data_IF_734910930329
#
_entry.id   IF_734910930329
#
_cell.length_a   1.000
_cell.length_b   1.000
_cell.length_c   1.000
_cell.angle_alpha   90.00
_cell.angle_beta   90.00
_cell.angle_gamma   90.00
#
_symmetry.space_group_name_H-M   'P 1'
#
loop_
_entity.id
_entity.type
_entity.pdbx_description
1 polymer ?
#
# COMPACT_ATOMS: atom_id res chain seq x y z
N UNK A 1 -8.95 5.72 33.73
CA UNK A 1 -7.49 6.43 33.95
C UNK A 1 -7.45 7.34 33.21
N UNK A 2 -6.42 8.40 33.41
CA UNK A 2 -6.05 9.62 32.67
C UNK A 2 -4.69 9.51 32.84
N UNK A 3 -4.44 9.62 31.51
CA UNK A 3 -2.83 9.22 31.15
C UNK A 3 -2.20 10.72 30.83
N UNK A 4 -1.50 11.67 31.94
CA UNK A 4 -1.16 13.11 32.07
C UNK A 4 0.23 13.24 31.20
N UNK A 5 -0.07 14.17 29.85
CA UNK A 5 0.82 14.52 29.54
C UNK A 5 2.04 15.36 29.94
N UNK A 6 2.66 15.62 29.79
CA UNK A 6 4.23 16.15 30.96
C UNK A 6 4.72 16.46 29.35
N UNK A 7 4.49 17.86 29.47
CA UNK A 7 6.02 18.79 28.67
C UNK A 7 6.79 18.67 29.31
N UNK A 8 7.83 18.43 28.79
CA UNK A 8 9.23 18.61 28.93
C UNK A 8 9.71 20.36 28.52
N UNK A 9 9.68 21.07 29.33
CA UNK A 9 9.72 22.30 29.24
C UNK A 9 11.67 22.56 29.31
N UNK A 10 12.29 22.48 27.85
CA UNK A 10 13.62 22.56 28.14
C UNK A 10 14.00 24.08 28.33
N UNK A 11 14.04 24.42 29.17
CA UNK A 11 14.65 26.09 29.83
C UNK A 11 15.85 26.07 29.25
N UNK A 12 16.06 26.36 28.24
CA UNK A 12 17.48 26.82 27.94
C UNK A 12 18.32 28.23 28.60
N UNK A 13 19.03 27.92 29.65
CA UNK A 13 19.94 28.93 30.18
C UNK A 13 20.72 29.80 29.06
N UNK A 14 20.89 30.90 29.02
CA UNK A 14 22.06 31.78 28.04
C UNK A 14 22.95 31.85 29.58
N UNK A 15 23.90 31.44 29.30
CA UNK A 15 25.44 31.95 30.45
C UNK A 15 25.69 33.32 29.69
N UNK A 16 25.98 34.52 30.71
CA UNK A 16 25.93 35.59 30.58
C UNK A 16 27.45 35.15 30.92
N UNK A 17 28.64 35.42 30.13
CA UNK A 17 30.03 35.19 29.79
C UNK A 17 30.68 36.81 30.25
N UNK A 18 30.75 37.11 31.45
CA UNK A 18 31.48 38.77 32.08
C UNK A 18 32.63 38.52 32.16
N UNK A 19 32.79 39.12 30.78
CA UNK A 19 34.14 39.40 30.29
C UNK A 19 34.56 41.31 31.35
N UNK A 20 35.54 41.00 32.19
CA UNK A 20 36.36 42.28 32.74
C UNK A 20 37.25 43.00 32.26
N UNK A 21 37.03 44.13 31.51
CA UNK A 21 37.42 45.00 30.70
C UNK A 21 38.78 45.45 32.02
N UNK A 22 39.94 45.84 31.73
CA UNK A 22 40.69 46.46 32.36
C UNK A 22 40.89 47.69 31.43
N UNK A 23 40.67 48.84 32.23
CA UNK A 23 40.71 50.50 31.53
C UNK A 23 42.04 50.48 31.13
N UNK A 24 42.76 50.55 30.21
CA UNK A 24 43.55 51.08 29.38
C UNK A 24 42.98 51.11 27.62
N UNK A 25 42.65 51.90 27.22
CA UNK A 25 42.95 52.13 25.49
C UNK A 25 41.49 52.81 25.21
N UNK A 26 42.11 54.50 25.38
CA UNK A 26 41.36 55.35 24.23
C UNK A 26 41.47 55.63 22.79
N UNK A 27 40.74 55.53 22.45
CA UNK A 27 40.94 54.96 21.00
C UNK A 27 40.58 53.82 20.27
N UNK A 28 39.43 53.54 20.76
CA UNK A 28 38.69 52.52 19.25
C UNK A 28 37.36 52.60 19.17
N UNK A 29 36.85 53.24 18.47
CA UNK A 29 35.29 53.25 18.02
C UNK A 29 34.79 51.68 17.94
N UNK A 30 34.36 51.36 18.56
CA UNK A 30 33.17 49.74 19.00
C UNK A 30 32.25 49.75 17.32
N UNK A 31 32.26 49.21 16.27
CA UNK A 31 31.51 49.52 15.34
C UNK A 31 30.38 48.69 15.81
N UNK A 32 28.89 50.04 16.29
CA UNK A 32 27.94 49.06 16.03
C UNK A 32 27.21 48.03 16.00
N UNK A 33 26.89 46.95 16.50
CA UNK A 33 26.48 45.62 16.83
C UNK A 33 25.19 45.98 15.72
N UNK A 34 24.82 45.09 14.13
CA UNK A 34 23.87 45.24 13.62
C UNK A 34 22.63 45.44 14.78
N UNK A 35 21.45 46.18 14.66
CA UNK A 35 19.99 46.11 15.64
C UNK A 35 19.39 44.81 14.74
N UNK A 36 19.39 43.71 15.22
CA UNK A 36 18.75 42.81 14.96
C UNK A 36 17.25 43.09 15.13
N UNK A 37 16.46 43.25 14.19
CA UNK A 37 15.33 43.64 15.07
C UNK A 37 14.18 41.91 14.93
N UNK A 38 13.72 41.85 15.86
CA UNK A 38 13.14 40.62 16.65
C UNK A 38 12.04 40.38 16.19
N UNK A 39 11.77 40.78 15.52
CA UNK A 39 10.61 40.67 14.13
C UNK A 39 10.89 39.95 13.05
N UNK A 40 12.16 40.23 12.89
CA UNK A 40 13.23 39.14 11.51
C UNK A 40 13.05 37.83 12.23
N UNK A 41 14.05 37.86 13.39
CA UNK A 41 14.05 36.58 13.95
C UNK A 41 12.97 35.70 14.54
N UNK A 42 11.72 36.30 14.53
CA UNK A 42 10.58 36.09 14.98
C UNK A 42 9.89 35.07 13.48
N UNK A 43 10.02 35.46 12.12
CA UNK A 43 9.58 35.40 11.42
C UNK A 43 10.55 34.24 10.30
N UNK A 44 11.67 34.12 10.77
CA UNK A 44 12.36 33.66 10.02
C UNK A 44 12.54 31.90 10.61
N UNK A 45 11.77 31.94 12.22
CA UNK A 45 12.12 30.70 12.76
C UNK A 45 10.21 30.38 12.76
N UNK A 46 9.64 31.04 12.32
CA UNK A 46 8.19 30.56 12.19
C UNK A 46 8.00 30.25 10.83
N UNK A 47 8.80 30.94 9.71
CA UNK A 47 9.02 29.90 8.48
C UNK A 47 9.80 28.70 8.31
N UNK A 48 10.82 28.39 9.16
CA UNK A 48 11.22 27.11 9.41
C UNK A 48 10.44 26.17 10.15
N UNK A 49 10.01 26.51 11.33
CA UNK A 49 8.90 25.56 12.00
C UNK A 49 7.14 25.34 10.98
N UNK A 50 7.28 26.39 10.23
CA UNK A 50 5.84 26.35 9.53
C UNK A 50 5.97 25.10 8.29
N UNK A 51 7.40 25.00 7.19
CA UNK A 51 7.48 24.23 6.44
C UNK A 51 8.06 22.41 7.22
N UNK A 52 8.44 22.65 8.28
CA UNK A 52 8.49 20.94 9.21
C UNK A 52 7.14 20.87 9.83
N UNK A 53 6.60 21.46 10.34
CA UNK A 53 4.58 21.06 10.19
C UNK A 53 3.82 20.61 8.78
N UNK A 54 3.98 20.62 7.76
CA UNK A 54 3.94 19.91 6.44
C UNK A 54 4.43 18.67 6.61
N UNK A 55 3.85 17.70 7.89
CA UNK A 55 3.94 16.64 7.38
C UNK A 55 4.17 15.84 6.53
N UNK A 56 5.71 15.74 5.49
CA UNK A 56 6.03 15.21 4.31
C UNK A 56 5.78 13.76 3.81
N UNK A 57 4.87 13.18 3.75
CA UNK A 57 4.79 11.99 3.15
C UNK A 57 5.68 12.03 1.92
N UNK A 58 5.76 10.57 1.92
CA UNK A 58 6.27 10.07 0.72
C UNK A 58 5.60 10.11 -1.00
N UNK A 59 6.39 10.56 -1.61
CA UNK A 59 5.37 10.94 -3.47
C UNK A 59 4.51 11.47 -2.82
N UNK A 60 4.37 12.82 -1.59
CA UNK A 60 3.09 13.42 -2.19
C UNK A 60 2.43 13.96 -3.12
N UNK A 61 3.45 14.56 -4.07
CA UNK A 61 2.60 15.57 -5.11
C UNK A 61 2.09 14.24 -6.24
N UNK A 62 2.34 13.15 -6.63
CA UNK A 62 2.22 11.72 -7.10
C UNK A 62 0.61 11.72 -6.21
N UNK A 63 0.51 11.95 -5.23
CA UNK A 63 -1.17 11.55 -4.13
C UNK A 63 -1.35 12.79 -3.80
N UNK A 64 -1.47 13.67 -4.78
CA UNK A 64 -1.84 15.27 -4.67
C UNK A 64 -2.03 15.65 -2.53
N UNK A 65 -1.04 15.05 -2.04
CA UNK A 65 -1.29 15.24 -0.27
C UNK A 65 -2.01 14.94 0.15
N UNK A 66 -2.82 13.39 -0.52
CA UNK A 66 -3.76 12.43 0.07
C UNK A 66 -3.16 11.44 1.05
N UNK A 67 -3.14 11.82 1.96
CA UNK A 67 -3.16 10.80 3.34
C UNK A 67 -3.97 10.35 3.94
N UNK A 68 -4.22 8.78 3.64
CA UNK A 68 -5.24 8.38 5.04
C UNK A 68 -5.04 6.73 5.24
N UNK A 69 -5.09 6.40 6.58
CA UNK A 69 -4.73 5.41 6.80
C UNK A 69 -6.09 4.35 7.24
N UNK A 70 -7.11 4.69 6.87
CA UNK A 70 -8.06 3.62 6.76
C UNK A 70 -8.83 2.90 5.74
N UNK A 71 -8.19 3.36 4.59
CA UNK A 71 -8.89 3.55 3.11
C UNK A 71 -7.51 2.72 2.04
N UNK A 72 -7.95 1.55 1.72
CA UNK A 72 -6.28 1.22 0.56
C UNK A 72 -6.60 2.19 -0.51
N UNK A 73 -7.49 2.29 -1.21
CA UNK A 73 -7.51 2.90 -2.05
C UNK A 73 -8.67 4.14 -1.80
N UNK A 74 -8.01 5.46 -1.17
CA UNK A 74 -8.66 6.45 -1.17
C UNK A 74 -8.65 7.54 -2.01
N UNK A 75 -7.80 7.46 -3.50
CA UNK A 75 -7.55 8.06 -4.37
C UNK A 75 -8.97 8.33 -5.63
N UNK A 76 -9.56 6.71 -5.60
CA UNK A 76 -10.42 6.80 -6.30
C UNK A 76 -10.35 7.00 -8.47
N UNK A 77 -8.97 7.20 -8.48
CA UNK A 77 -8.65 7.87 -9.74
C UNK A 77 -8.51 6.83 -10.59
N UNK A 78 -9.39 7.68 -11.66
CA UNK A 78 -9.83 6.99 -12.37
C UNK A 78 -8.52 6.42 -13.63
N UNK A 79 -8.24 5.18 -14.37
CA UNK A 79 -7.01 4.82 -14.99
C UNK A 79 -6.75 6.04 -16.05
N UNK A 80 -7.71 6.32 -16.47
CA UNK A 80 -8.30 7.39 -17.80
C UNK A 80 -7.33 8.71 -17.34
N UNK A 81 -7.35 9.17 -16.39
CA UNK A 81 -6.85 10.37 -15.99
C UNK A 81 -5.51 10.27 -15.34
N UNK A 82 -4.32 9.13 -15.37
CA UNK A 82 -3.30 8.46 -14.94
C UNK A 82 -2.46 9.34 -16.43
N UNK A 83 -1.16 10.01 -15.85
CA UNK A 83 -0.74 10.05 -16.80
C UNK A 83 -0.06 9.04 -18.14
N UNK A 84 -0.06 9.02 -19.27
CA UNK A 84 0.41 8.12 -20.26
C UNK A 84 1.25 6.95 -19.75
N UNK A 85 2.64 7.58 -19.25
CA UNK A 85 3.42 6.92 -18.79
C UNK A 85 4.22 7.60 -17.54
N UNK A 86 4.26 6.54 -16.53
CA UNK A 86 5.27 7.41 -15.43
C UNK A 86 6.36 5.85 -15.07
N UNK A 87 7.63 6.82 -14.55
CA UNK A 87 9.41 5.80 -14.56
C UNK A 87 8.94 5.33 -13.07
N UNK A 88 9.57 4.39 -12.45
CA UNK A 88 9.09 3.98 -11.57
C UNK A 88 10.78 3.82 -11.34
N UNK A 89 11.62 4.00 -10.54
CA UNK A 89 13.02 3.42 -9.72
C UNK A 89 12.71 2.52 -9.37
N UNK A 90 13.36 1.06 -9.33
CA UNK A 90 13.05 -0.14 -8.74
C UNK A 90 14.54 0.11 -8.13
N UNK A 91 15.46 0.46 -8.15
CA UNK A 91 17.12 0.11 -7.85
C UNK A 91 17.00 -0.36 -6.30
N UNK A 92 16.32 -0.16 -5.67
CA UNK A 92 16.19 -0.11 -3.56
C UNK A 92 15.70 -1.55 -3.67
N UNK A 93 15.10 -2.20 -4.58
CA UNK A 93 13.98 -3.40 -4.18
C UNK A 93 14.74 -4.10 -3.23
N UNK A 94 13.89 -4.61 -2.20
CA UNK A 94 14.30 -6.37 -1.52
C UNK A 94 12.89 -7.23 -1.38
N UNK A 95 13.30 -8.43 -1.53
CA UNK A 95 12.45 -9.35 -1.61
C UNK A 95 11.48 -9.46 -0.45
N UNK A 96 10.48 -9.41 -0.07
CA UNK A 96 9.46 -9.37 0.92
C UNK A 96 9.70 -10.39 1.75
N UNK A 97 9.77 -11.38 0.97
CA UNK A 97 10.05 -13.19 1.85
C UNK A 97 10.65 -14.06 0.66
N UNK A 98 11.23 -14.52 1.30
CA UNK A 98 12.10 -15.62 0.15
C UNK A 98 10.71 -16.84 0.63
N UNK A 99 10.59 -17.10 -1.09
CA UNK A 99 9.78 -18.71 -0.91
C UNK A 99 9.13 -18.07 -2.66
N UNK A 100 8.43 -19.71 -2.92
CA UNK A 100 8.15 -19.64 -4.41
C UNK A 100 6.71 -19.15 -4.00
N UNK A 101 6.08 -18.85 -5.33
CA UNK A 101 4.57 -18.67 -5.45
C UNK A 101 4.15 -19.64 -5.60
N UNK A 102 2.83 -19.55 -4.37
CA UNK A 102 1.45 -20.40 -4.50
C UNK A 102 0.51 -20.32 -5.27
N UNK A 103 0.25 -18.64 -5.63
CA UNK A 103 -0.95 -18.27 -6.25
C UNK A 103 -0.84 -17.00 -6.97
N UNK A 104 -1.10 -17.11 -7.74
CA UNK A 104 -0.33 -15.76 -8.94
C UNK A 104 -1.55 -14.83 -8.56
N UNK A 105 -1.12 -13.68 -8.92
CA UNK A 105 -1.69 -12.31 -9.66
C UNK A 105 -2.81 -12.56 -10.55
N UNK A 106 -4.57 -12.67 -10.19
CA UNK A 106 -5.43 -12.35 -11.46
C UNK A 106 -6.48 -12.72 -11.50
N UNK A 107 -7.75 -13.34 -12.71
CA UNK A 107 -8.52 -13.80 -12.03
C UNK A 107 -9.13 -15.15 -11.42
N UNK A 108 -9.91 -15.08 -10.02
CA UNK A 108 -10.11 -16.31 -9.84
C UNK A 108 -12.04 -16.55 -10.18
N UNK A 109 -12.47 -17.82 -9.58
CA UNK A 109 -13.96 -18.27 -10.46
C UNK A 109 -14.91 -16.79 -10.02
N UNK A 110 -14.65 -16.81 -8.76
CA UNK A 110 -15.91 -15.43 -8.04
C UNK A 110 -14.98 -13.90 -7.79
N UNK A 111 -14.00 -13.70 -7.88
CA UNK A 111 -13.13 -12.75 -7.08
C UNK A 111 -11.68 -12.43 -8.28
N UNK A 112 -11.04 -11.24 -8.39
CA UNK A 112 -9.99 -11.22 -8.74
C UNK A 112 -8.56 -11.26 -7.30
N UNK A 113 -7.92 -11.74 -7.57
CA UNK A 113 -6.69 -11.65 -6.88
C UNK A 113 -5.46 -10.25 -7.22
N UNK A 114 -5.80 -9.77 -6.50
CA UNK A 114 -4.78 -8.28 -6.66
C UNK A 114 -3.73 -8.38 -6.00
N UNK A 115 -2.99 -9.26 -5.67
CA UNK A 115 -1.42 -9.51 -5.33
C UNK A 115 -1.00 -11.35 -5.97
N UNK A 116 0.28 -11.39 -5.22
CA UNK A 116 1.04 -12.83 -5.18
C UNK A 116 1.33 -13.12 -3.81
N UNK A 117 0.31 -14.73 -3.80
CA UNK A 117 0.87 -15.04 -2.74
C UNK A 117 2.44 -16.15 -3.02
N UNK A 118 2.84 -15.33 -1.92
CA UNK A 118 4.31 -16.31 -1.48
C UNK A 118 4.37 -17.33 -0.24
N UNK A 119 5.00 -18.62 -0.65
CA UNK A 119 4.94 -19.56 0.47
C UNK A 119 5.71 -18.72 1.45
N UNK A 120 5.87 -18.61 2.63
CA UNK A 120 6.17 -18.78 3.72
C UNK A 120 5.71 -19.87 4.67
N UNK A 121 6.38 -19.78 6.50
CA UNK A 121 5.99 -20.18 7.50
C UNK A 121 5.78 -19.22 8.33
N UNK A 122 4.77 -19.57 9.08
CA UNK A 122 4.34 -18.52 10.66
C UNK A 122 5.35 -18.24 11.16
N UNK A 123 5.64 -16.77 11.06
CA UNK A 123 6.79 -16.30 12.18
C UNK A 123 7.97 -15.99 11.29
N UNK A 124 7.77 -16.60 10.35
CA UNK A 124 8.87 -15.93 9.25
C UNK A 124 8.93 -14.45 8.92
N UNK A 125 10.22 -13.36 8.74
CA UNK A 125 10.03 -12.05 8.85
C UNK A 125 9.87 -11.88 7.42
N UNK A 126 8.91 -10.75 7.14
CA UNK A 126 8.80 -10.19 6.27
C UNK A 126 9.48 -8.79 6.10
N UNK A 127 9.62 -8.35 4.98
CA UNK A 127 10.24 -7.28 5.08
C UNK A 127 9.67 -5.92 4.12
N UNK A 128 9.80 -5.10 4.56
CA UNK A 128 9.84 -3.82 3.54
C UNK A 128 10.42 -3.87 1.97
N UNK A 129 9.93 -3.61 0.93
CA UNK A 129 10.08 -3.48 -0.42
C UNK A 129 11.27 -2.78 -1.19
N UNK A 130 10.97 -1.05 -0.38
CA UNK A 130 11.40 -0.10 -0.32
C UNK A 130 11.20 0.33 0.65
N UNK A 131 12.39 1.64 0.86
CA UNK A 131 12.12 2.56 1.66
C UNK A 131 10.81 3.45 1.67
N UNK A 132 10.14 3.99 2.69
CA UNK A 132 9.12 5.12 3.07
C UNK A 132 8.44 4.87 3.92
N UNK A 133 6.98 4.98 3.98
CA UNK A 133 6.00 5.39 5.17
C UNK A 133 4.95 4.69 5.62
N UNK A 134 4.52 4.42 6.42
CA UNK A 134 3.40 3.05 6.91
C UNK A 134 2.51 4.36 6.88
N UNK A 135 1.57 3.50 5.65
CA UNK A 135 0.26 4.52 6.08
C UNK A 135 -0.83 3.32 6.44
N UNK A 136 -0.68 2.18 6.59
CA UNK A 136 -2.06 1.16 7.35
C UNK A 136 -1.19 0.08 7.99
N UNK A 137 -1.61 0.50 9.04
CA UNK A 137 -1.85 -0.87 10.21
C UNK A 137 -3.10 -1.22 10.65
N UNK A 138 -3.55 -2.39 10.36
CA UNK A 138 -5.33 -2.70 10.27
C UNK A 138 -5.07 -4.75 10.49
N UNK A 139 -6.19 -4.36 10.98
CA UNK A 139 -7.21 -5.77 10.71
C UNK A 139 -8.38 -6.26 10.37
N UNK A 140 -7.97 -6.88 8.71
CA UNK A 140 -9.47 -7.40 8.22
C UNK A 140 -9.94 -8.73 8.20
N UNK A 141 -10.53 -9.47 8.98
CA UNK A 141 -10.78 -10.62 9.67
C UNK A 141 -11.65 -11.50 8.04
N UNK A 142 -12.39 -10.78 7.22
CA UNK A 142 -12.47 -11.31 6.21
C UNK A 142 -12.01 -11.15 4.65
N UNK A 143 -10.74 -10.54 4.79
CA UNK A 143 -9.81 -10.63 3.69
C UNK A 143 -8.15 -10.56 4.36
N UNK A 144 -7.63 -9.24 4.66
CA UNK A 144 -6.40 -9.64 4.49
C UNK A 144 -5.72 -9.94 6.02
N UNK A 145 -6.61 -10.10 6.92
CA UNK A 145 -5.94 -10.44 8.21
C UNK A 145 -5.69 -9.24 9.13
N UNK A 146 -4.04 -9.26 9.54
CA UNK A 146 -3.26 -8.57 9.73
C UNK A 146 -2.56 -8.06 8.77
N UNK A 147 -2.53 -6.52 8.57
CA UNK A 147 -1.85 -6.46 7.50
C UNK A 147 -1.00 -4.45 7.37
N UNK A 148 -0.28 -4.25 6.85
CA UNK A 148 0.42 -3.25 6.84
C UNK A 148 0.49 -3.01 5.20
N UNK A 149 -0.13 -1.54 4.97
CA UNK A 149 0.45 -0.66 3.63
C UNK A 149 1.93 0.28 3.62
N UNK A 150 2.24 0.76 3.09
CA UNK A 150 3.62 1.17 2.96
C UNK A 150 3.06 2.40 1.82
N UNK A 151 3.63 3.20 1.47
CA UNK A 151 3.39 4.53 0.57
C UNK A 151 5.54 4.68 0.66
N UNK A 152 5.98 3.98 -0.37
CA UNK A 152 7.31 4.41 -0.57
C UNK A 152 7.96 6.08 -1.52
N UNK A 153 9.09 5.89 -1.05
CA UNK A 153 9.60 6.95 -1.80
C UNK A 153 9.71 7.26 -3.31
N UNK A 154 9.46 6.10 -4.19
CA UNK A 154 9.58 5.64 -5.59
C UNK A 154 8.03 6.00 -6.27
N UNK A 155 7.64 5.86 -5.32
CA UNK A 155 6.08 6.48 -5.57
C UNK A 155 5.01 5.34 -5.87
N UNK A 156 5.40 4.13 -5.12
CA UNK A 156 4.48 2.85 -5.24
C UNK A 156 3.60 2.57 -4.53
N UNK A 157 3.10 1.62 -3.88
CA UNK A 157 2.75 1.35 -2.40
C UNK A 157 2.34 -0.08 -2.70
N UNK A 158 2.72 -0.65 -1.01
CA UNK A 158 3.04 -2.28 -1.25
C UNK A 158 1.88 -2.53 0.05
N UNK A 159 1.57 -3.98 -0.07
CA UNK A 159 0.51 -4.34 1.09
C UNK A 159 1.03 -5.85 1.25
N UNK A 160 1.19 -5.70 2.43
CA UNK A 160 1.52 -6.79 3.33
C UNK A 160 0.76 -7.57 4.00
N UNK A 161 0.10 -8.89 3.81
CA UNK A 161 -1.27 -9.69 4.37
C UNK A 161 -0.87 -10.95 4.71
N UNK A 162 -1.88 -11.16 5.37
CA UNK A 162 -2.14 -12.42 6.42
C UNK A 162 -0.59 -12.46 7.56
N UNK A 163 -0.27 -11.59 7.86
CA UNK A 163 0.33 -11.73 8.84
C UNK A 163 0.11 -12.42 10.05
N UNK A 164 1.07 -12.94 10.53
CA UNK A 164 0.54 -13.25 12.74
C UNK A 164 0.46 -12.53 13.30
N UNK A 165 1.88 -11.32 13.24
CA UNK A 165 2.52 -10.07 13.73
C UNK A 165 2.61 -8.76 13.01
N UNK A 166 2.34 -7.85 12.92
CA UNK A 166 2.54 -6.23 12.44
C UNK A 166 4.01 -6.05 13.85
N UNK A 167 4.63 -5.62 13.03
CA UNK A 167 6.34 -4.88 14.01
C UNK A 167 6.43 -3.45 13.88
N UNK A 168 5.30 -3.08 13.14
CA UNK A 168 5.25 -1.24 12.83
C UNK A 168 4.43 -0.87 13.35
N UNK A 169 4.47 0.78 13.39
CA UNK A 169 3.30 1.83 13.96
C UNK A 169 2.68 2.42 12.59
N UNK A 170 1.51 2.80 12.61
CA UNK A 170 1.34 4.16 11.95
C UNK A 170 2.40 5.19 11.60
N UNK A 171 2.18 5.46 10.12
CA UNK A 171 3.41 6.77 10.20
C UNK A 171 4.35 6.50 10.65
N UNK A 172 5.26 5.30 10.82
CA UNK A 172 6.51 4.72 11.16
C UNK A 172 6.99 5.32 9.52
N UNK A 173 8.45 5.74 9.52
CA UNK A 173 9.02 5.41 8.48
C UNK A 173 10.06 4.19 8.19
N UNK A 174 10.34 3.21 7.43
CA UNK A 174 10.99 2.28 7.51
C UNK A 174 11.72 1.82 5.85
N UNK A 175 13.08 1.22 6.37
CA UNK A 175 13.73 1.29 5.35
C UNK A 175 13.45 -0.08 4.31
N UNK A 176 14.12 -0.34 3.08
CA UNK A 176 14.20 -0.73 2.27
C UNK A 176 14.72 -2.49 2.96
N UNK A 177 13.97 -3.69 3.01
CA UNK A 177 14.70 -4.36 3.81
C UNK A 177 14.19 -4.59 5.60
N UNK A 178 14.06 -3.72 6.20
CA UNK A 178 13.50 -3.86 6.90
C UNK A 178 12.26 -4.42 7.65
N UNK A 179 12.23 -4.93 9.12
CA UNK A 179 11.40 -6.24 9.20
C UNK A 179 9.93 -5.28 9.75
N UNK A 180 8.97 -5.41 8.74
CA UNK A 180 7.95 -4.89 9.45
C UNK A 180 6.63 -6.16 9.75
N UNK A 181 6.98 -6.80 9.60
CA UNK A 181 5.89 -8.25 10.15
C UNK A 181 6.41 -9.58 10.26
N UNK A 182 5.64 -10.55 11.10
CA UNK A 182 5.92 -11.87 10.99
C UNK A 182 4.66 -12.45 9.77
N UNK A 183 5.17 -13.05 9.22
CA UNK A 183 4.32 -14.07 8.14
C UNK A 183 3.46 -15.05 9.09
N UNK A 184 2.16 -15.09 8.54
CA UNK A 184 1.52 -15.84 9.02
C UNK A 184 0.18 -16.84 7.98
N UNK A 185 -1.12 -16.78 8.62
CA UNK A 185 -2.09 -17.72 8.29
C UNK A 185 -3.41 -16.68 9.00
N UNK A 186 -3.63 -15.23 9.18
CA UNK A 186 -4.35 -14.81 9.80
C UNK A 186 -5.70 -14.01 8.77
N UNK A 187 -7.16 -14.03 8.92
CA UNK A 187 -7.67 -13.26 8.09
C UNK A 187 -8.40 -14.40 6.98
N UNK A 188 -8.32 -14.11 5.57
CA UNK A 188 -9.10 -14.96 4.71
C UNK A 188 -7.66 -15.96 4.29
N UNK A 189 -7.18 -17.00 4.90
CA UNK A 189 -6.12 -17.51 4.41
C UNK A 189 -6.49 -19.14 4.83
N UNK A 190 -5.91 -20.06 3.62
CA UNK A 190 -6.20 -21.31 4.11
C UNK A 190 -4.83 -22.08 4.08
N UNK A 191 -3.71 -21.32 4.72
CA UNK A 191 -2.22 -21.72 4.95
C UNK A 191 -1.09 -20.74 5.02
N UNK A 192 -0.15 -20.60 5.27
CA UNK A 192 0.69 -19.77 5.59
C UNK A 192 1.17 -19.39 4.73
N UNK A 193 1.12 -17.81 4.11
CA UNK A 193 1.41 -17.27 3.18
C UNK A 193 1.67 -15.90 3.52
N UNK A 194 2.40 -15.14 2.38
CA UNK A 194 2.00 -13.89 2.36
C UNK A 194 1.41 -13.63 0.87
N UNK A 195 0.49 -12.65 1.25
CA UNK A 195 0.20 -12.41 0.35
C UNK A 195 0.37 -10.49 0.19
N UNK A 196 1.35 -10.60 -1.47
CA UNK A 196 1.87 -8.99 -1.58
C UNK A 196 1.00 -8.77 -2.31
N UNK A 197 0.91 -7.49 -2.41
CA UNK A 197 0.27 -6.15 -3.44
C UNK A 197 1.70 -5.56 -4.14
N UNK A 198 1.39 -5.45 -4.91
CA UNK A 198 2.10 -3.61 -5.54
C UNK A 198 1.41 -3.03 -6.35
N UNK A 199 1.13 -1.82 -5.65
CA UNK A 199 -0.10 -0.41 -5.92
C UNK A 199 0.72 0.53 -6.93
N UNK A 200 -0.10 1.58 -7.52
CA UNK A 200 -0.10 2.78 -7.69
C UNK A 200 -1.31 3.16 -7.77
N UNK A 201 -1.39 4.55 -7.13
CA UNK A 201 -2.36 5.83 -7.27
C UNK A 201 -3.76 4.75 -7.02
N UNK A 202 -3.64 3.58 -6.31
CA UNK A 202 -4.21 2.70 -5.11
C UNK A 202 -4.42 1.54 -5.93
N UNK A 203 -4.46 1.54 -7.46
CA UNK A 203 -4.62 0.51 -8.53
C UNK A 203 -3.47 -0.78 -8.65
N UNK A 204 -3.97 -2.23 -8.18
CA UNK A 204 -3.02 -2.50 -8.07
C UNK A 204 -2.27 -3.00 -9.66
N UNK A 205 -1.23 -3.41 -9.53
CA UNK A 205 -0.19 -4.13 -10.59
C UNK A 205 0.19 -5.30 -10.21
N UNK A 206 0.16 -6.10 -11.58
CA UNK A 206 0.61 -7.64 -11.32
C UNK A 206 2.14 -7.66 -10.52
N UNK A 207 2.47 -8.60 -9.24
CA UNK A 207 4.11 -8.79 -9.01
C UNK A 207 4.77 -9.05 -10.26
N UNK A 208 4.22 -10.40 -10.76
CA UNK A 208 5.12 -11.42 -11.71
C UNK A 208 5.59 -10.67 -12.48
N UNK A 209 5.27 -9.68 -13.42
CA UNK A 209 5.56 -8.82 -14.39
C UNK A 209 6.59 -8.10 -13.89
N UNK A 210 6.81 -7.09 -12.59
CA UNK A 210 7.52 -6.23 -11.97
C UNK A 210 9.09 -7.26 -11.59
N UNK A 211 8.57 -7.95 -10.76
CA UNK A 211 9.96 -9.11 -10.17
C UNK A 211 9.75 -10.67 -10.08
N UNK A 212 11.23 -10.77 -10.45
CA UNK A 212 11.65 -12.21 -10.48
C UNK A 212 11.47 -12.64 -8.90
N UNK A 213 10.41 -13.63 -8.94
CA UNK A 213 10.59 -14.03 -7.37
C UNK A 213 11.42 -15.21 -7.30
N UNK A 214 12.25 -15.88 -8.01
CA UNK A 214 12.76 -16.71 -8.17
C UNK A 214 14.44 -16.38 -7.61
N UNK A 215 14.21 -15.49 -8.50
CA UNK A 215 16.04 -14.46 -8.17
C UNK A 215 15.57 -13.29 -7.03
N UNK A 216 14.49 -13.15 -6.92
CA UNK A 216 14.50 -11.86 -5.57
C UNK A 216 14.56 -10.58 -6.30
N UNK A 217 14.62 -10.52 -7.33
CA UNK A 217 15.05 -9.35 -7.86
C UNK A 217 13.47 -8.57 -8.97
N UNK A 218 13.89 -7.44 -8.83
CA UNK A 218 13.16 -6.77 -10.30
C UNK A 218 13.90 -7.10 -11.40
N UNK A 219 12.74 -7.66 -12.56
CA UNK A 219 13.54 -8.05 -13.90
C UNK A 219 14.12 -6.40 -14.83
N UNK A 220 14.03 -5.20 -14.31
CA UNK A 220 14.77 -4.17 -15.11
C UNK A 220 14.45 -3.18 -13.30
N UNK A 221 16.02 -2.22 -13.49
CA UNK A 221 16.31 -0.99 -12.56
C UNK A 221 14.91 0.27 -12.61
N UNK A 222 14.36 0.31 -13.68
CA UNK A 222 13.15 1.12 -13.69
C UNK A 222 12.12 0.00 -14.45
N UNK A 223 10.91 0.95 -14.44
CA UNK A 223 9.63 -0.27 -14.25
C UNK A 223 8.71 1.19 -14.72
N UNK A 224 8.43 1.24 -16.15
CA UNK A 224 7.39 2.29 -16.78
C UNK A 224 6.07 1.93 -16.83
N UNK A 225 5.25 2.42 -15.71
CA UNK A 225 3.39 2.32 -15.69
C UNK A 225 3.13 2.50 -16.70
N UNK A 226 2.37 2.02 -17.15
CA UNK A 226 1.24 2.73 -18.59
C UNK A 226 0.02 2.41 -18.34
N UNK A 227 -0.89 2.47 -19.14
CA UNK A 227 -2.61 2.53 -18.56
C UNK A 227 -2.84 1.27 -19.11
N UNK A 228 -2.21 0.80 -19.99
CA UNK A 228 -2.61 -0.10 -20.54
C UNK A 228 -2.37 -1.57 -20.35
N UNK A 229 -0.67 -1.58 -20.11
CA UNK A 229 0.05 -2.68 -19.65
C UNK A 229 -0.03 -2.76 -18.69
N UNK A 230 0.36 -2.04 -17.35
CA UNK A 230 0.05 -1.70 -15.86
C UNK A 230 -1.20 -2.30 -15.41
N UNK A 231 -2.67 -2.08 -16.09
CA UNK A 231 -3.71 -2.11 -16.08
C UNK A 231 -4.71 -2.62 -16.34
N UNK A 232 -4.13 -3.64 -17.21
CA UNK A 232 -4.57 -4.67 -18.49
C UNK A 232 -5.94 -5.22 -17.97
N UNK A 233 -6.10 -5.57 -16.37
CA UNK A 233 -6.96 -6.71 -15.86
C UNK A 233 -8.31 -5.79 -15.51
N UNK A 234 -8.28 -4.62 -15.78
CA UNK A 234 -9.49 -3.69 -15.29
C UNK A 234 -10.45 -3.70 -16.02
N UNK A 235 -10.90 -4.49 -17.35
CA UNK A 235 -11.85 -4.82 -18.11
C UNK A 235 -12.02 -6.33 -17.69
N UNK A 236 -11.28 -7.03 -16.97
CA UNK A 236 -11.64 -8.25 -16.90
C UNK A 236 -12.37 -8.08 -14.90
N UNK A 237 -11.96 -7.39 -14.28
CA UNK A 237 -12.54 -6.68 -13.19
C UNK A 237 -14.16 -6.44 -13.71
N UNK A 238 -14.11 -5.28 -14.48
CA UNK A 238 -15.09 -4.59 -14.53
C UNK A 238 -16.03 -6.26 -14.98
N UNK A 239 -15.66 -7.06 -16.11
CA UNK A 239 -16.95 -7.59 -16.65
C UNK A 239 -17.54 -8.98 -15.32
N UNK A 240 -16.59 -8.80 -14.45
CA UNK A 240 -16.51 -9.68 -13.29
C UNK A 240 -17.67 -9.18 -12.13
N UNK A 241 -17.65 -8.03 -11.95
CA UNK A 241 -18.21 -7.04 -11.53
C UNK A 241 -19.75 -7.31 -12.26
N UNK A 242 -19.93 -6.99 -13.47
CA UNK A 242 -21.29 -7.45 -13.56
C UNK A 242 -21.97 -8.77 -14.11
N UNK A 243 -21.06 -9.50 -13.48
CA UNK A 243 -21.30 -11.08 -13.83
C UNK A 243 -22.05 -11.54 -12.57
N UNK A 244 -24.04 -11.85 -13.12
CA UNK A 244 -24.32 -12.11 -12.22
C UNK A 244 -24.66 -14.05 -12.04
N UNK A 245 -24.67 -14.27 -10.30
CA UNK A 245 -24.38 -15.90 -10.45
C UNK A 245 -25.71 -16.11 -9.58
N UNK A 246 -25.91 -17.36 -9.79
CA UNK A 246 -27.30 -18.10 -9.47
C UNK A 246 -26.22 -18.92 -8.23
N UNK A 247 -27.36 -19.24 -7.19
CA UNK A 247 -26.64 -20.35 -6.43
C UNK A 247 -28.17 -21.29 -6.54
N UNK A 248 -26.83 -22.48 -6.93
CA UNK A 248 -28.48 -23.88 -7.23
C UNK A 248 -28.78 -24.43 -5.98
N UNK A 249 -30.34 -25.02 -6.20
CA UNK A 249 -30.97 -25.30 -4.86
C UNK A 249 -31.55 -26.89 -5.68
N UNK A 250 -32.31 -27.39 -4.33
CA UNK A 250 -33.00 -28.54 -4.66
C UNK A 250 -33.70 -28.59 -5.65
N UNK A 251 -33.82 -29.27 -7.20
CA UNK A 251 -34.75 -29.84 -7.87
C UNK A 251 -33.99 -28.35 -9.55
N UNK A 252 -33.05 -27.78 -9.17
CA UNK A 252 -32.89 -27.55 -10.24
C UNK A 252 -32.18 -28.09 -11.33
N UNK A 253 -32.48 -27.35 -12.67
CA UNK A 253 -31.48 -27.89 -13.72
C UNK A 253 -31.46 -26.84 -14.78
N UNK A 254 -30.28 -27.07 -15.51
CA UNK A 254 -29.95 -26.13 -16.25
C UNK A 254 -31.12 -25.21 -17.13
N UNK A 255 -32.08 -26.10 -17.69
CA UNK A 255 -33.31 -25.65 -18.35
C UNK A 255 -33.99 -24.83 -17.35
N UNK A 256 -34.02 -24.69 -16.43
CA UNK A 256 -35.02 -24.17 -15.11
C UNK A 256 -34.32 -23.01 -14.70
N UNK A 257 -32.92 -22.83 -14.35
CA UNK A 257 -32.34 -21.73 -14.42
C UNK A 257 -32.21 -21.16 -15.31
N UNK A 258 -31.64 -21.77 -16.55
CA UNK A 258 -31.72 -20.95 -18.61
C UNK A 258 -33.18 -19.96 -17.68
N UNK A 259 -34.66 -20.44 -18.02
CA UNK A 259 -35.66 -19.99 -18.17
C UNK A 259 -35.70 -18.88 -16.97
N UNK A 260 -35.28 -19.25 -15.57
CA UNK A 260 -35.84 -17.98 -14.19
C UNK A 260 -34.80 -16.80 -14.77
N UNK A 261 -33.91 -17.11 -15.56
CA UNK A 261 -32.72 -15.61 -15.93
C UNK A 261 -32.59 -15.52 -17.18
N UNK A 262 -33.93 -15.64 -18.13
CA UNK A 262 -33.58 -15.16 -19.43
C UNK A 262 -32.41 -15.54 -20.49
N UNK A 263 -31.95 -16.77 -20.21
CA UNK A 263 -31.21 -17.20 -21.27
C UNK A 263 -31.03 -18.68 -21.37
N UNK A 264 -30.42 -19.42 -22.62
CA UNK A 264 -30.21 -20.33 -22.54
C UNK A 264 -29.33 -21.33 -22.10
N UNK A 265 -30.11 -22.62 -22.15
CA UNK A 265 -28.84 -23.78 -21.39
C UNK A 265 -27.93 -23.09 -22.42
N UNK A 266 -27.35 -23.29 -23.40
CA UNK A 266 -26.16 -23.44 -24.50
C UNK A 266 -24.97 -22.07 -23.68
N UNK A 267 -25.95 -20.73 -23.31
CA UNK A 267 -25.31 -19.71 -23.23
C UNK A 267 -25.15 -20.15 -21.59
N UNK A 268 -25.87 -20.56 -20.53
CA UNK A 268 -25.13 -20.77 -19.38
C UNK A 268 -24.18 -21.79 -18.95
N UNK A 269 -24.17 -22.67 -20.17
CA UNK A 269 -23.12 -23.85 -20.40
C UNK A 269 -21.58 -22.91 -21.00
N UNK A 270 -21.67 -22.62 -22.63
CA UNK A 270 -20.53 -21.41 -22.62
C UNK A 270 -19.83 -20.61 -21.60
N UNK A 271 -20.68 -19.53 -20.74
CA UNK A 271 -20.84 -19.11 -19.32
C UNK A 271 -19.75 -19.44 -18.48
N UNK A 272 -19.95 -20.61 -18.33
CA UNK A 272 -19.40 -21.34 -17.21
C UNK A 272 -18.52 -22.64 -17.43
N UNK A 273 -17.98 -22.74 -18.53
CA UNK A 273 -17.22 -23.97 -18.96
C UNK A 273 -17.55 -25.00 -18.65
N UNK A 274 -19.05 -26.05 -19.10
CA UNK A 274 -19.57 -26.75 -18.65
C UNK A 274 -20.24 -27.18 -19.58
N UNK A 275 -20.64 -28.82 -19.97
CA UNK A 275 -21.47 -29.55 -20.81
C UNK A 275 -22.64 -29.61 -20.30
N UNK A 276 -24.00 -29.50 -21.24
CA UNK A 276 -25.09 -29.80 -20.71
C UNK A 276 -25.62 -31.15 -20.20
N UNK A 277 -24.77 -32.03 -20.17
CA UNK A 277 -25.15 -33.28 -19.36
C UNK A 277 -24.33 -33.08 -17.94
N UNK A 278 -23.70 -31.74 -17.40
CA UNK A 278 -22.96 -31.56 -15.88
C UNK A 278 -23.80 -31.65 -15.19
N UNK A 279 -23.24 -33.03 -14.23
CA UNK A 279 -24.16 -32.35 -12.39
C UNK A 279 -24.26 -31.33 -11.99
N UNK A 280 -25.43 -30.88 -11.70
CA UNK A 280 -25.52 -29.84 -10.82
C UNK A 280 -25.55 -30.11 -9.24
N UNK A 281 -24.61 -29.40 -8.98
CA UNK A 281 -24.47 -29.81 -7.04
C UNK A 281 -25.02 -28.48 -6.60
N UNK A 282 -26.34 -29.04 -5.53
CA UNK A 282 -26.64 -27.72 -4.52
C UNK A 282 -25.52 -27.19 -3.60
N UNK A 283 -25.63 -25.77 -3.50
CA UNK A 283 -25.25 -24.75 -3.30
C UNK A 283 -24.42 -24.07 -4.24
N UNK A 284 -23.77 -24.96 -5.10
CA UNK A 284 -22.94 -24.11 -6.43
C UNK A 284 -23.53 -23.06 -6.53
N UNK A 285 -22.57 -22.24 -7.24
CA UNK A 285 -22.48 -21.02 -8.01
C UNK A 285 -22.52 -21.06 -9.60
N UNK A 286 -23.50 -20.72 -10.20
CA UNK A 286 -23.10 -20.63 -11.74
C UNK A 286 -23.70 -19.42 -12.59
N UNK A 287 -22.55 -18.77 -13.30
CA UNK A 287 -22.51 -17.62 -13.89
C UNK A 287 -24.41 -17.42 -14.84
N UNK A 288 -25.11 -16.72 -14.90
CA UNK A 288 -26.05 -16.93 -15.61
C UNK A 288 -26.25 -15.53 -16.49
N UNK A 289 -25.27 -14.03 -16.36
CA UNK A 289 -24.93 -13.00 -17.28
C UNK A 289 -23.16 -13.03 -17.21
#
# INVERSE_FOLDING_TARGET
MTFCYKHLLAVVTFSILSISLSANDKDKTIPALPVIDSTTVYQEFLIDESDDLMENHPAGDIYNNIWTSTKLNPYKMPIDSLPDSIRIDLSQFKVPVKGHITSKFGPRRYRYHYGTDIKLFTGDSVVSSFSGKVRITDYDRRGYGNYVVIRHDNGLETVYAHLSKVLVELDQRVEAGETIGLGGNTGRSTGSHLHYEIRFLGNAMNPEKIIDFEQGSPFMHEYLITKNESFYYQKAVKAMAAAKYYKIKSGDNLGRIAARNGTSVRALCRLNGISPKKILRIGQRIRVR
#
